data_IF_070791538968
#
_entry.id   IF_070791538968
#
_cell.length_a   1.000
_cell.length_b   1.000
_cell.length_c   1.000
_cell.angle_alpha   90.00
_cell.angle_beta   90.00
_cell.angle_gamma   90.00
#
_symmetry.space_group_name_H-M   'P 1'
#
loop_
_entity.id
_entity.type
_entity.pdbx_description
1 polymer ?
#
# COMPACT_ATOMS: atom_id res chain seq x y z
N UNK A 1 58.01 -24.38 -6.63
CA UNK A 1 57.79 -24.53 -8.09
C UNK A 1 56.00 -24.21 -7.92
N UNK A 2 56.05 -23.42 -9.37
CA UNK A 2 54.48 -23.00 -9.80
C UNK A 2 53.31 -24.09 -10.25
N UNK A 3 52.43 -23.84 -9.65
CA UNK A 3 51.37 -24.89 -10.96
C UNK A 3 50.17 -23.82 -10.68
N UNK A 4 49.70 -22.76 -11.87
CA UNK A 4 48.61 -22.05 -12.04
C UNK A 4 47.98 -23.57 -12.97
N UNK A 5 46.64 -23.81 -13.00
CA UNK A 5 45.79 -24.51 -13.57
C UNK A 5 44.41 -23.59 -13.92
N UNK A 6 44.60 -22.83 -14.91
CA UNK A 6 42.92 -22.42 -15.27
C UNK A 6 41.92 -23.46 -15.96
N UNK A 7 40.42 -23.41 -15.88
CA UNK A 7 39.49 -24.06 -16.53
C UNK A 7 38.36 -23.73 -15.81
N UNK A 8 36.96 -23.94 -16.10
CA UNK A 8 36.72 -23.26 -17.57
C UNK A 8 35.28 -24.07 -17.91
N UNK A 9 34.03 -22.95 -17.18
CA UNK A 9 32.61 -23.42 -16.85
C UNK A 9 32.48 -23.70 -18.48
N UNK A 10 31.44 -25.27 -18.43
CA UNK A 10 30.55 -25.88 -19.93
C UNK A 10 29.87 -25.32 -19.92
N UNK A 11 29.11 -24.57 -21.42
CA UNK A 11 28.17 -24.10 -21.58
C UNK A 11 27.29 -25.11 -22.09
N UNK A 12 26.04 -25.19 -21.21
CA UNK A 12 24.49 -25.59 -22.00
C UNK A 12 24.35 -24.80 -22.86
N UNK A 13 24.10 -24.94 -24.04
CA UNK A 13 22.67 -24.55 -25.19
C UNK A 13 22.35 -25.51 -25.36
N UNK A 14 20.78 -25.23 -25.73
CA UNK A 14 19.83 -25.64 -25.89
C UNK A 14 18.76 -24.42 -25.97
N UNK A 15 18.40 -23.40 -27.43
CA UNK A 15 17.55 -23.50 -28.64
C UNK A 15 16.24 -23.80 -28.44
N UNK A 16 15.66 -22.74 -28.92
CA UNK A 16 15.11 -21.55 -29.94
C UNK A 16 13.41 -21.55 -29.73
N UNK A 17 13.94 -20.15 -30.22
CA UNK A 17 12.76 -19.62 -30.89
C UNK A 17 12.98 -17.89 -30.41
N UNK A 18 13.57 -17.20 -31.40
CA UNK A 18 12.73 -15.74 -31.62
C UNK A 18 13.23 -15.32 -32.99
N UNK A 19 12.40 -15.28 -33.90
CA UNK A 19 12.64 -14.95 -35.56
C UNK A 19 12.87 -13.50 -35.48
N UNK A 20 14.07 -13.78 -36.03
CA UNK A 20 15.03 -12.38 -36.97
C UNK A 20 13.88 -11.83 -37.90
N UNK A 21 13.66 -10.72 -37.92
CA UNK A 21 13.26 -9.90 -38.95
C UNK A 21 14.46 -8.64 -38.69
N UNK A 22 15.05 -8.64 -39.45
CA UNK A 22 16.25 -8.12 -39.90
C UNK A 22 15.65 -7.06 -41.53
N UNK A 23 15.64 -5.67 -41.46
CA UNK A 23 14.76 -5.37 -43.14
C UNK A 23 16.44 -4.35 -43.15
N UNK A 24 16.73 -4.31 -43.97
CA UNK A 24 17.84 -3.56 -44.76
C UNK A 24 17.72 -2.23 -44.71
N UNK A 25 18.82 -1.28 -44.39
CA UNK A 25 18.60 0.22 -44.73
C UNK A 25 18.31 0.93 -46.14
N UNK A 26 17.38 1.43 -46.27
CA UNK A 26 16.45 1.80 -47.11
C UNK A 26 16.45 3.00 -47.50
N UNK A 27 16.32 3.50 -48.73
CA UNK A 27 17.07 4.57 -49.40
C UNK A 27 16.24 6.20 -48.82
N UNK A 28 16.80 7.14 -48.61
CA UNK A 28 16.55 8.12 -47.82
C UNK A 28 15.42 9.10 -48.52
N UNK A 29 14.26 8.49 -48.88
CA UNK A 29 13.27 9.47 -49.90
C UNK A 29 13.24 11.10 -48.83
N UNK A 30 13.62 11.62 -49.23
CA UNK A 30 12.85 13.03 -48.75
C UNK A 30 11.27 13.04 -48.87
N UNK A 31 10.64 13.26 -47.52
CA UNK A 31 9.30 13.12 -47.18
C UNK A 31 8.99 15.03 -47.50
N UNK A 32 7.97 14.77 -48.38
CA UNK A 32 6.83 16.55 -48.26
C UNK A 32 6.68 16.53 -46.93
N UNK A 33 6.09 17.78 -46.83
CA UNK A 33 5.65 18.01 -45.37
C UNK A 33 4.09 17.54 -45.85
N UNK A 34 3.81 16.83 -44.86
CA UNK A 34 2.00 16.33 -45.01
C UNK A 34 1.30 17.22 -45.02
N UNK A 35 0.43 17.96 -45.84
CA UNK A 35 -0.42 18.63 -45.57
C UNK A 35 -1.29 18.62 -43.92
N UNK A 36 -1.47 19.44 -43.14
CA UNK A 36 -2.52 19.12 -41.90
C UNK A 36 -3.93 19.17 -42.42
N UNK A 37 -4.71 18.07 -41.91
CA UNK A 37 -6.27 18.73 -42.53
C UNK A 37 -6.40 19.84 -41.67
N UNK A 38 -7.05 21.15 -42.04
CA UNK A 38 -7.97 21.77 -41.10
C UNK A 38 -9.29 21.35 -39.87
N UNK A 39 -9.16 21.72 -38.80
CA UNK A 39 -10.05 21.10 -37.89
C UNK A 39 -11.13 21.55 -38.38
N UNK A 40 -12.37 20.77 -38.92
CA UNK A 40 -14.01 20.92 -38.87
C UNK A 40 -14.24 21.75 -37.61
N UNK A 41 -14.96 22.94 -37.45
CA UNK A 41 -15.77 23.47 -36.46
C UNK A 41 -16.59 22.18 -36.29
N UNK A 42 -16.55 21.47 -35.29
CA UNK A 42 -17.48 20.77 -34.63
C UNK A 42 -18.85 21.72 -33.97
N UNK A 43 -19.66 22.19 -34.69
CA UNK A 43 -20.79 22.99 -33.90
C UNK A 43 -21.00 22.21 -32.63
N UNK A 44 -21.06 22.24 -31.20
CA UNK A 44 -20.85 22.14 -29.91
C UNK A 44 -22.74 22.70 -30.03
N UNK A 45 -23.81 21.38 -30.14
CA UNK A 45 -25.03 22.39 -29.91
C UNK A 45 -24.98 21.73 -28.52
N UNK A 46 -24.56 23.03 -27.55
CA UNK A 46 -24.65 22.96 -26.15
C UNK A 46 -26.28 22.82 -25.57
N UNK A 47 -26.85 21.17 -24.73
CA UNK A 47 -28.14 21.10 -24.24
C UNK A 47 -28.06 22.14 -23.03
N UNK A 48 -29.06 22.71 -22.83
CA UNK A 48 -29.53 23.37 -21.65
C UNK A 48 -29.17 22.42 -20.43
N UNK A 49 -28.40 23.05 -19.24
CA UNK A 49 -28.00 22.76 -18.00
C UNK A 49 -29.16 23.16 -17.41
N UNK A 50 -30.09 22.00 -16.76
CA UNK A 50 -30.62 21.95 -16.06
C UNK A 50 -29.87 22.95 -14.72
N UNK A 51 -30.46 24.05 -13.57
CA UNK A 51 -29.77 24.78 -12.51
C UNK A 51 -30.12 22.93 -11.40
N UNK A 52 -28.47 22.77 -11.02
CA UNK A 52 -28.95 21.84 -9.72
C UNK A 52 -29.25 21.99 -8.52
N UNK A 53 -30.02 21.57 -7.87
CA UNK A 53 -31.28 21.82 -6.69
C UNK A 53 -29.96 22.60 -5.70
N UNK A 54 -29.98 23.48 -5.19
CA UNK A 54 -29.47 24.40 -4.22
C UNK A 54 -30.00 23.78 -2.85
N UNK A 55 -28.99 22.99 -2.36
CA UNK A 55 -28.96 22.83 -0.86
C UNK A 55 -28.49 23.69 0.06
N UNK A 56 -29.71 24.84 0.84
CA UNK A 56 -28.76 25.57 1.55
C UNK A 56 -29.07 25.20 2.79
N UNK A 57 -28.22 24.79 3.26
CA UNK A 57 -27.87 24.30 4.86
C UNK A 57 -27.83 25.55 5.35
N UNK A 58 -29.03 25.82 6.39
CA UNK A 58 -28.23 26.69 7.22
C UNK A 58 -27.77 26.44 8.36
N UNK A 59 -26.61 27.02 8.45
CA UNK A 59 -25.55 26.66 9.57
C UNK A 59 -26.17 26.99 10.87
N UNK A 60 -26.46 26.53 11.68
CA UNK A 60 -26.95 26.19 12.93
C UNK A 60 -25.13 25.88 13.78
N UNK A 61 -25.34 27.27 14.57
CA UNK A 61 -24.01 27.20 15.78
C UNK A 61 -24.51 25.92 16.45
N UNK A 62 -22.91 24.97 16.28
CA UNK A 62 -22.79 23.96 16.97
C UNK A 62 -22.88 23.73 18.58
N UNK A 63 -23.30 23.13 19.07
CA UNK A 63 -24.11 22.98 20.77
C UNK A 63 -22.56 22.70 21.26
N UNK A 64 -22.55 23.61 22.23
CA UNK A 64 -21.58 23.99 23.02
C UNK A 64 -21.45 22.69 24.12
N UNK A 65 -22.24 21.64 24.20
CA UNK A 65 -21.90 21.23 25.13
C UNK A 65 -22.49 19.52 24.25
N UNK A 66 -21.52 18.57 24.83
CA UNK A 66 -21.23 17.53 23.83
C UNK A 66 -22.53 16.75 24.51
N UNK A 67 -23.48 17.22 25.68
CA UNK A 67 -24.06 15.97 25.95
C UNK A 67 -25.84 16.75 25.35
N UNK A 68 -25.65 17.79 24.43
CA UNK A 68 -26.81 18.54 23.66
C UNK A 68 -26.85 17.83 22.37
N UNK A 69 -25.84 17.13 21.70
CA UNK A 69 -26.26 15.80 20.53
C UNK A 69 -27.35 15.39 20.37
N UNK A 70 -28.19 15.02 19.84
CA UNK A 70 -28.95 13.68 19.93
C UNK A 70 -28.35 12.22 19.66
N UNK A 71 -28.40 11.72 20.68
CA UNK A 71 -27.64 10.37 20.94
C UNK A 71 -27.95 10.04 19.38
N UNK A 72 -26.64 9.73 18.33
CA UNK A 72 -26.22 9.16 17.06
C UNK A 72 -26.44 7.14 17.47
N UNK A 73 -27.30 6.74 17.12
CA UNK A 73 -27.19 5.69 16.99
C UNK A 73 -25.78 4.78 16.78
N UNK A 74 -25.24 5.42 16.25
CA UNK A 74 -23.67 5.01 16.55
C UNK A 74 -22.73 5.16 17.94
N UNK A 75 -23.88 5.84 19.01
CA UNK A 75 -22.86 5.88 19.99
C UNK A 75 -22.70 4.37 20.90
N UNK A 76 -23.66 2.59 20.39
CA UNK A 76 -23.49 2.01 20.70
C UNK A 76 -22.44 0.82 19.67
N UNK A 77 -21.83 1.95 18.54
CA UNK A 77 -21.04 1.04 17.59
C UNK A 77 -20.20 -0.11 17.80
N UNK A 78 -20.58 -1.37 17.42
CA UNK A 78 -20.58 -2.63 17.72
C UNK A 78 -18.91 -2.72 16.80
N UNK A 79 -18.01 -2.46 17.91
CA UNK A 79 -17.15 -2.88 17.29
C UNK A 79 -16.61 -3.15 16.15
N UNK A 80 -16.15 -3.31 15.02
CA UNK A 80 -16.30 -4.14 13.86
C UNK A 80 -15.21 -5.17 14.26
N UNK A 81 -14.79 -5.40 15.37
CA UNK A 81 -13.78 -6.75 15.79
C UNK A 81 -13.78 -6.52 17.51
N UNK A 82 -13.74 -7.84 17.86
CA UNK A 82 -13.49 -8.34 18.99
C UNK A 82 -12.39 -7.21 19.65
N UNK A 83 -12.33 -6.48 21.03
CA UNK A 83 -11.82 -5.84 21.46
C UNK A 83 -10.06 -6.24 21.29
N UNK A 84 -9.74 -7.50 21.77
CA UNK A 84 -7.83 -8.26 21.82
C UNK A 84 -7.70 -7.91 20.24
N UNK A 85 -8.71 -7.94 19.14
CA UNK A 85 -8.36 -7.85 18.02
C UNK A 85 -7.86 -6.68 17.15
N UNK A 86 -8.77 -5.71 17.78
CA UNK A 86 -8.78 -4.39 17.97
C UNK A 86 -7.50 -3.59 18.23
N UNK A 87 -6.68 -4.17 19.64
CA UNK A 87 -6.13 -3.76 20.44
C UNK A 87 -4.91 -4.29 19.82
N UNK A 88 -4.86 -5.95 19.08
CA UNK A 88 -3.38 -6.42 18.34
C UNK A 88 -2.98 -5.15 17.14
N UNK A 89 -4.40 -5.09 16.30
CA UNK A 89 -4.10 -4.26 14.60
C UNK A 89 -3.37 -2.98 15.92
N UNK A 90 -3.54 -2.13 16.59
CA UNK A 90 -3.25 -1.05 16.99
C UNK A 90 -1.69 -0.83 17.71
N UNK A 91 -2.00 -1.77 18.00
CA UNK A 91 -0.18 -2.31 18.83
C UNK A 91 0.95 -2.84 17.55
N UNK A 92 0.36 -3.52 16.93
CA UNK A 92 0.96 -3.97 15.59
C UNK A 92 1.14 -3.42 14.78
N UNK A 93 0.25 -2.33 14.53
CA UNK A 93 0.36 -0.82 13.26
C UNK A 93 1.53 -0.15 13.57
N UNK A 94 1.40 0.28 15.01
CA UNK A 94 2.78 0.86 15.34
C UNK A 94 4.12 0.35 15.39
N UNK A 95 4.07 -0.94 16.05
CA UNK A 95 5.56 -1.23 15.75
C UNK A 95 5.84 -1.60 14.58
N UNK A 96 5.02 -2.04 13.28
CA UNK A 96 5.50 -2.09 11.84
C UNK A 96 5.52 -0.31 11.44
N UNK A 97 5.22 0.50 11.97
CA UNK A 97 5.28 1.57 11.58
C UNK A 97 7.08 2.04 12.00
N UNK A 98 7.36 2.17 13.35
CA UNK A 98 8.48 2.43 14.07
C UNK A 98 9.15 1.63 13.58
N UNK A 99 9.35 0.09 12.72
CA UNK A 99 10.71 -0.93 12.32
C UNK A 99 10.78 -0.12 11.10
N UNK A 100 9.66 0.39 10.23
CA UNK A 100 10.11 1.11 8.77
C UNK A 100 11.27 2.41 9.20
N UNK A 101 11.32 3.09 9.80
CA UNK A 101 11.65 4.44 10.72
C UNK A 101 12.87 4.50 9.88
N UNK A 102 13.92 5.22 9.47
CA UNK A 102 15.48 5.59 9.36
C UNK A 102 15.71 5.89 10.68
N UNK A 103 16.81 5.57 11.14
CA UNK A 103 17.54 6.28 13.05
C UNK A 103 18.41 7.51 12.06
N UNK A 104 18.05 8.71 11.52
CA UNK A 104 19.25 9.87 11.13
C UNK A 104 20.10 10.49 12.13
N UNK A 105 20.03 9.72 13.24
CA UNK A 105 20.32 10.26 14.43
C UNK A 105 20.65 9.89 15.65
N UNK A 106 21.04 9.57 16.67
CA UNK A 106 21.45 8.92 17.85
C UNK A 106 20.17 8.94 18.45
N UNK A 107 19.75 10.26 19.05
CA UNK A 107 18.17 9.91 19.41
C UNK A 107 17.15 9.62 18.96
N UNK A 108 16.98 10.06 17.50
CA UNK A 108 15.86 9.06 16.45
C UNK A 108 16.12 7.79 16.82
N UNK A 109 17.67 7.01 16.75
CA UNK A 109 17.61 5.51 16.55
C UNK A 109 17.17 5.22 18.14
N UNK A 110 17.11 5.86 19.35
CA UNK A 110 16.90 4.96 20.43
C UNK A 110 15.48 4.89 20.96
N UNK A 111 15.10 6.52 20.28
CA UNK A 111 13.62 6.34 20.33
C UNK A 111 13.10 5.19 19.64
N UNK A 112 13.41 5.03 18.21
CA UNK A 112 12.47 4.04 17.63
C UNK A 112 12.76 2.50 18.32
N UNK A 113 13.85 2.56 18.79
CA UNK A 113 14.54 1.38 19.26
C UNK A 113 13.05 0.91 20.88
N UNK A 114 13.31 1.57 21.23
CA UNK A 114 12.66 1.35 22.73
C UNK A 114 11.64 1.67 22.40
N UNK A 115 10.36 2.10 21.13
CA UNK A 115 9.16 1.80 20.44
C UNK A 115 8.75 0.25 19.99
N UNK A 116 10.04 0.18 19.08
CA UNK A 116 10.13 -1.35 18.70
C UNK A 116 9.85 -2.05 19.88
N UNK A 117 11.12 -1.75 20.94
CA UNK A 117 10.97 -3.14 22.40
C UNK A 117 9.85 -3.44 23.24
N UNK A 118 8.94 -1.83 23.09
CA UNK A 118 7.54 -1.71 23.71
C UNK A 118 6.37 -2.47 22.76
N UNK A 119 6.01 -1.98 21.40
CA UNK A 119 5.04 -2.16 20.66
C UNK A 119 5.29 -4.03 20.06
N UNK A 120 6.46 -4.23 19.32
CA UNK A 120 6.96 -5.91 18.73
C UNK A 120 6.55 -6.62 19.68
N UNK A 121 7.74 -6.82 21.03
CA UNK A 121 7.53 -7.48 21.76
C UNK A 121 6.08 -8.51 22.30
N UNK A 122 6.10 -10.04 21.55
CA UNK A 122 5.44 -10.70 22.19
C UNK A 122 4.07 -10.58 21.18
N UNK A 123 3.74 -9.95 20.15
CA UNK A 123 3.01 -9.81 18.93
C UNK A 123 2.89 -11.37 18.04
N UNK A 124 4.27 -11.55 17.81
CA UNK A 124 4.19 -12.82 16.96
C UNK A 124 3.14 -14.16 17.72
N UNK A 125 3.56 -14.24 19.05
CA UNK A 125 2.78 -15.34 19.77
C UNK A 125 1.57 -14.54 20.07
N UNK A 126 1.24 -13.52 19.95
CA UNK A 126 -0.37 -12.78 19.84
C UNK A 126 -0.85 -13.03 18.72
N UNK A 127 -0.24 -12.71 17.50
CA UNK A 127 -0.76 -13.11 16.77
C UNK A 127 -1.31 -14.39 16.20
N UNK A 128 -0.36 -15.54 16.67
CA UNK A 128 -0.72 -16.64 16.33
C UNK A 128 -1.97 -17.63 17.02
N UNK A 129 -2.10 -16.70 18.18
CA UNK A 129 -2.91 -16.55 18.97
C UNK A 129 -4.72 -16.49 18.98
N UNK A 130 -4.81 -15.17 18.42
CA UNK A 130 -5.33 -14.91 17.84
C UNK A 130 -6.24 -15.41 16.45
N UNK A 131 -4.97 -15.76 15.87
CA UNK A 131 -5.97 -16.90 14.39
C UNK A 131 -5.92 -18.02 14.71
N UNK A 132 -5.78 -18.50 15.70
CA UNK A 132 -6.09 -19.65 16.48
C UNK A 132 -7.36 -19.82 17.04
N UNK A 133 -7.66 -18.51 17.70
CA UNK A 133 -8.83 -18.38 18.31
C UNK A 133 -10.10 -18.37 17.55
N UNK A 134 -9.76 -17.12 16.31
CA UNK A 134 -10.69 -16.85 15.34
C UNK A 134 -10.66 -17.07 14.46
N UNK A 135 -10.21 -18.41 14.31
CA UNK A 135 -9.86 -19.52 13.08
C UNK A 135 -11.58 -19.57 12.31
N UNK A 136 -12.60 -20.05 13.42
CA UNK A 136 -14.02 -19.69 12.25
C UNK A 136 -14.54 -18.76 12.10
N UNK A 137 -14.44 -17.42 12.33
CA UNK A 137 -14.28 -16.50 11.98
C UNK A 137 -13.91 -15.52 10.74
N UNK A 138 -14.15 -15.95 9.53
CA UNK A 138 -13.12 -15.22 8.08
C UNK A 138 -13.52 -13.89 8.04
N UNK A 139 -13.95 -12.79 8.87
CA UNK A 139 -13.79 -11.23 8.85
C UNK A 139 -12.48 -11.12 9.49
N UNK A 140 -12.57 -12.10 11.10
CA UNK A 140 -11.48 -11.45 11.67
C UNK A 140 -9.91 -12.05 10.95
N UNK A 141 -9.82 -13.09 10.33
CA UNK A 141 -8.86 -14.01 9.75
C UNK A 141 -8.39 -13.33 8.47
N UNK A 142 -9.24 -12.61 7.79
CA UNK A 142 -8.96 -11.60 6.88
C UNK A 142 -7.96 -10.51 7.05
N UNK A 143 -8.74 -9.96 8.27
CA UNK A 143 -8.30 -8.31 8.94
C UNK A 143 -7.00 -8.61 9.38
N UNK A 144 -6.56 -10.40 9.77
CA UNK A 144 -4.92 -10.92 10.62
C UNK A 144 -4.37 -11.24 9.25
N UNK A 145 -4.79 -11.52 8.50
CA UNK A 145 -3.94 -11.60 7.05
C UNK A 145 -2.57 -11.11 6.56
N UNK A 146 -2.77 -9.74 7.15
CA UNK A 146 -1.56 -9.21 6.61
C UNK A 146 -0.01 -8.96 7.54
N UNK A 147 -0.64 -9.37 8.84
CA UNK A 147 0.46 -9.91 9.68
C UNK A 147 1.67 -10.14 9.50
N UNK A 148 2.56 -10.52 9.47
CA UNK A 148 4.00 -11.19 9.43
C UNK A 148 4.28 -11.74 11.03
N UNK A 149 3.97 -13.24 10.47
CA UNK A 149 4.05 -13.94 11.50
C UNK A 149 5.18 -14.31 12.34
N UNK A 150 6.39 -13.42 11.82
CA UNK A 150 8.16 -13.26 12.52
C UNK A 150 8.54 -12.36 12.20
N UNK A 151 8.49 -10.80 12.85
CA UNK A 151 8.70 -10.07 13.16
C UNK A 151 9.88 -9.91 14.42
N UNK A 152 9.20 -10.69 15.43
CA UNK A 152 10.46 -10.50 16.47
C UNK A 152 12.14 -11.02 16.52
N UNK A 153 12.86 -10.43 16.94
CA UNK A 153 14.36 -10.80 17.09
C UNK A 153 15.25 -10.04 15.67
N UNK A 154 14.44 -9.44 15.05
CA UNK A 154 14.90 -8.86 12.96
C UNK A 154 15.20 -7.53 13.75
N UNK A 155 15.32 -7.00 14.95
CA UNK A 155 15.71 -5.91 14.75
C UNK A 155 17.14 -5.77 14.93
N UNK A 156 17.63 -4.99 13.80
CA UNK A 156 18.94 -4.61 13.41
C UNK A 156 19.07 -3.13 12.78
N UNK A 157 19.63 -2.19 14.24
CA UNK A 157 19.52 -0.74 14.31
C UNK A 157 21.39 -0.02 14.48
#
# INVERSE_FOLDING_TARGET
>A
MMLALAGGCRSSSDDSAQADNGVAPAPVATALPARTPLPVPVARIAAPIAPSPTVTVRAQPAPRNALDLPPSDDGLSAQPFPQEVTAFMVDRDGCDHFRGEEPYDAERRAYIAENVAELCTGTDARLALLRRRYGNDPSVIAALRGYDDHIEGSATY
#
